data_IF_001741513520
#
_entry.id   IF_001741513520
#
_cell.length_a   1.000
_cell.length_b   1.000
_cell.length_c   1.000
_cell.angle_alpha   90.00
_cell.angle_beta   90.00
_cell.angle_gamma   90.00
#
_symmetry.space_group_name_H-M   'P 1'
#
loop_
_entity.id
_entity.type
_entity.pdbx_description
1 polymer ?
#
# COMPACT_ATOMS: atom_id res chain seq x y z
N UNK A 1 18.62 -16.38 4.30
CA UNK A 1 17.17 -16.11 4.13
C UNK A 1 17.29 -14.91 4.15
N UNK A 2 16.58 -14.13 3.23
CA UNK A 2 16.28 -12.68 3.43
C UNK A 2 15.41 -12.43 4.58
N UNK A 3 16.07 -11.44 5.36
CA UNK A 3 14.85 -10.71 6.44
C UNK A 3 13.49 -10.48 6.24
N UNK A 4 12.77 -11.22 5.97
CA UNK A 4 11.51 -11.02 5.34
C UNK A 4 10.64 -9.37 6.72
N UNK A 5 11.48 -8.86 7.51
CA UNK A 5 10.95 -8.38 8.05
C UNK A 5 11.27 -6.83 7.83
N UNK A 6 12.93 -6.93 6.86
CA UNK A 6 13.65 -5.71 6.37
C UNK A 6 13.27 -5.39 5.11
N UNK A 7 12.65 -6.58 4.43
CA UNK A 7 11.77 -6.41 2.73
C UNK A 7 11.35 -5.34 2.54
N UNK A 8 12.08 -4.51 1.40
CA UNK A 8 10.88 -3.32 1.18
C UNK A 8 9.51 -3.31 0.63
N UNK A 9 9.21 -4.56 0.13
CA UNK A 9 7.76 -4.85 -0.28
C UNK A 9 7.06 -5.08 1.54
N UNK A 10 7.66 -6.12 2.66
CA UNK A 10 7.29 -5.54 3.26
C UNK A 10 6.92 -4.40 4.39
N UNK A 11 8.03 -3.44 4.39
CA UNK A 11 7.88 -2.31 4.81
C UNK A 11 7.06 -1.17 3.80
N UNK A 12 6.72 -1.13 2.88
CA UNK A 12 5.83 -0.89 2.31
C UNK A 12 4.68 -1.26 2.29
N UNK A 13 3.99 -2.17 2.23
CA UNK A 13 2.72 -2.78 2.82
C UNK A 13 2.60 -2.96 4.51
N UNK A 14 3.32 -2.28 5.14
CA UNK A 14 3.26 -2.04 6.96
C UNK A 14 2.94 -0.24 6.63
N UNK A 15 3.36 0.44 5.63
CA UNK A 15 3.91 2.00 5.94
C UNK A 15 1.88 1.91 5.35
N UNK A 16 1.41 1.24 4.33
CA UNK A 16 0.20 1.39 4.01
C UNK A 16 -0.81 1.08 4.84
N UNK A 17 -0.08 0.25 5.80
CA UNK A 17 -1.26 -0.44 7.15
C UNK A 17 -1.93 0.70 8.01
N UNK A 18 -0.42 1.45 7.88
CA UNK A 18 0.00 2.71 8.82
C UNK A 18 -1.04 3.68 8.52
N UNK A 19 -1.11 3.91 7.27
CA UNK A 19 -1.36 4.90 6.25
C UNK A 19 -3.00 4.85 6.45
N UNK A 20 -3.37 3.49 6.25
CA UNK A 20 -5.29 3.21 6.36
C UNK A 20 -5.35 3.59 7.72
N UNK A 21 -4.90 3.44 8.95
CA UNK A 21 -5.25 2.97 10.37
C UNK A 21 -5.37 4.88 10.81
N UNK A 22 -4.28 5.62 10.17
CA UNK A 22 -4.42 6.43 10.12
C UNK A 22 -5.02 7.50 9.32
N UNK A 23 -5.73 7.31 8.16
CA UNK A 23 -6.91 7.62 7.74
C UNK A 23 -8.10 7.21 8.11
N UNK A 24 -8.21 6.00 8.10
CA UNK A 24 -9.34 5.87 9.01
C UNK A 24 -9.56 6.49 10.47
N UNK A 25 -8.90 6.79 11.14
CA UNK A 25 -9.16 8.15 12.63
C UNK A 25 -9.40 8.80 12.16
N UNK A 26 -8.84 9.91 11.20
CA UNK A 26 -8.53 11.17 11.10
C UNK A 26 -9.79 11.56 9.92
N UNK A 27 -10.25 10.67 9.08
CA UNK A 27 -10.95 11.39 7.82
C UNK A 27 -12.05 9.98 7.80
N UNK A 28 -13.59 10.34 7.71
CA UNK A 28 -14.60 9.83 7.89
C UNK A 28 -15.46 9.83 6.52
N UNK A 29 -15.59 10.70 5.46
CA UNK A 29 -16.27 10.79 4.55
C UNK A 29 -15.90 10.57 3.02
N UNK A 30 -14.69 9.62 3.13
CA UNK A 30 -14.35 9.22 2.03
C UNK A 30 -12.58 8.57 2.24
N UNK A 31 -12.97 7.70 1.25
CA UNK A 31 -11.62 6.49 1.85
C UNK A 31 -10.51 7.13 0.74
N UNK A 32 -9.08 6.72 1.24
CA UNK A 32 -7.44 7.31 0.57
C UNK A 32 -7.62 7.10 -0.94
N UNK A 33 -8.53 5.95 -1.75
CA UNK A 33 -8.64 5.88 -2.89
C UNK A 33 -9.55 6.26 -3.82
N UNK A 34 -11.01 6.97 -2.39
CA UNK A 34 -11.78 7.99 -3.16
C UNK A 34 -11.40 9.21 -3.37
N UNK A 35 -10.47 9.54 -2.32
CA UNK A 35 -10.01 10.55 -2.26
C UNK A 35 -8.62 10.86 -3.62
N UNK A 36 -7.98 10.29 -3.65
CA UNK A 36 -6.61 10.22 -4.73
C UNK A 36 -7.51 10.27 -6.19
N UNK A 37 -8.87 9.72 -6.20
CA UNK A 37 -9.41 10.14 -7.74
C UNK A 37 -9.71 11.37 -7.51
N UNK A 38 -10.42 11.83 -6.81
CA UNK A 38 -10.96 13.44 -6.53
C UNK A 38 -9.74 14.23 -6.65
N UNK A 39 -8.59 14.02 -6.00
CA UNK A 39 -7.02 14.96 -6.36
C UNK A 39 -7.18 15.08 -7.91
N UNK A 40 -7.24 13.46 -8.54
CA UNK A 40 -6.42 13.21 -10.09
C UNK A 40 -7.74 14.25 -11.05
N UNK A 41 -8.92 14.28 -10.84
CA UNK A 41 -9.80 14.64 -11.23
C UNK A 41 -9.67 16.26 -11.38
N UNK A 42 -9.47 16.85 -10.22
CA UNK A 42 -8.96 18.50 -9.97
C UNK A 42 -7.80 18.75 -11.08
N UNK A 43 -7.22 18.14 -10.49
CA UNK A 43 -5.42 17.93 -10.97
C UNK A 43 -5.50 18.10 -12.37
N UNK A 44 -6.16 17.56 -13.05
CA UNK A 44 -5.46 16.75 -14.60
C UNK A 44 -7.08 17.21 -15.29
N UNK A 45 -7.12 18.56 -16.20
CA UNK A 45 -8.74 18.88 -16.96
C UNK A 45 -8.98 17.59 -17.87
N UNK A 46 -9.86 17.50 -18.57
CA UNK A 46 -10.19 16.66 -19.75
C UNK A 46 -9.39 15.30 -19.27
N UNK A 47 -9.33 14.29 -18.04
CA UNK A 47 -9.29 13.10 -17.82
C UNK A 47 -10.68 12.42 -17.79
N UNK A 48 -10.57 11.30 -18.35
CA UNK A 48 -11.04 10.35 -18.64
C UNK A 48 -10.74 9.08 -17.44
N UNK A 49 -11.90 8.59 -17.34
CA UNK A 49 -11.43 7.18 -16.04
C UNK A 49 -10.90 6.23 -16.50
N UNK A 50 -10.31 6.06 -17.42
CA UNK A 50 -8.97 5.07 -17.48
C UNK A 50 -7.81 6.20 -16.71
N UNK A 51 -7.36 7.18 -17.21
CA UNK A 51 -6.40 8.07 -16.38
C UNK A 51 -6.74 8.29 -14.95
N UNK A 52 -7.74 8.45 -14.97
CA UNK A 52 -8.20 8.77 -13.33
C UNK A 52 -7.43 6.99 -12.57
N UNK A 53 -7.94 6.25 -13.14
CA UNK A 53 -7.34 5.06 -12.55
C UNK A 53 -5.99 4.83 -12.22
N UNK A 54 -5.20 5.19 -13.18
CA UNK A 54 -3.92 5.02 -13.72
C UNK A 54 -3.12 5.99 -12.49
N UNK A 55 -3.62 6.86 -12.49
CA UNK A 55 -2.96 8.18 -11.66
C UNK A 55 -3.58 8.15 -10.20
N UNK A 56 -4.69 7.26 -9.79
CA UNK A 56 -4.93 6.97 -8.33
C UNK A 56 -3.97 5.58 -8.15
N UNK A 57 -3.49 5.22 -9.05
CA UNK A 57 -2.64 3.59 -8.68
C UNK A 57 -3.92 2.26 -8.61
N UNK A 58 -4.88 2.35 -8.67
CA UNK A 58 -6.19 1.27 -8.57
C UNK A 58 -6.40 0.50 -10.10
N UNK A 59 -7.08 -0.62 -10.25
CA UNK A 59 -7.12 -1.58 -10.80
C UNK A 59 -9.02 -1.08 -11.81
N UNK A 60 -9.37 -1.01 -13.06
CA UNK A 60 -10.43 -1.20 -13.95
C UNK A 60 -11.73 -1.15 -12.81
N UNK A 61 -11.75 -2.25 -12.38
CA UNK A 61 -13.25 -2.52 -11.19
C UNK A 61 -13.15 -1.40 -10.39
N UNK A 62 -12.29 -1.45 -9.12
CA UNK A 62 -11.91 -0.47 -8.16
C UNK A 62 -12.23 0.89 -8.72
N UNK A 63 -11.61 1.38 -9.64
CA UNK A 63 -11.82 2.65 -10.35
C UNK A 63 -13.41 3.13 -10.51
N UNK A 64 -14.22 2.59 -11.38
CA UNK A 64 -15.33 2.55 -12.00
C UNK A 64 -16.45 2.21 -10.95
N UNK A 65 -15.81 1.64 -9.75
CA UNK A 65 -16.89 1.87 -8.40
C UNK A 65 -16.61 3.25 -7.35
N UNK A 66 -15.62 3.74 -7.85
CA UNK A 66 -14.86 5.01 -7.10
C UNK A 66 -15.34 6.16 -7.48
N UNK A 67 -15.50 6.16 -9.07
CA UNK A 67 -16.17 7.33 -10.04
C UNK A 67 -17.70 7.20 -9.68
N UNK A 68 -18.15 6.43 -9.95
CA UNK A 68 -19.47 6.15 -9.62
C UNK A 68 -19.93 6.70 -8.12
N UNK A 69 -19.56 6.01 -7.09
CA UNK A 69 -20.08 6.36 -6.01
C UNK A 69 -19.56 8.11 -5.92
N UNK A 70 -18.47 9.15 -6.33
CA UNK A 70 -18.02 10.30 -6.24
C UNK A 70 -19.03 10.73 -7.14
N UNK A 71 -19.41 10.52 -8.53
CA UNK A 71 -20.54 10.92 -8.94
C UNK A 71 -22.00 11.06 -8.30
N UNK A 72 -22.58 9.94 -8.11
CA UNK A 72 -23.72 9.49 -7.10
C UNK A 72 -23.31 10.61 -5.64
N UNK A 73 -22.34 11.20 -5.37
CA UNK A 73 -22.40 12.21 -4.20
C UNK A 73 -22.25 13.48 -4.50
N UNK A 74 -22.13 13.91 -5.83
CA UNK A 74 -22.24 15.02 -6.50
C UNK A 74 -21.11 16.05 -6.55
N UNK A 75 -19.89 14.82 -6.56
CA UNK A 75 -18.42 15.80 -6.12
C UNK A 75 -17.58 15.93 -7.33
N UNK A 76 -17.88 14.79 -8.58
CA UNK A 76 -17.34 14.99 -9.55
C UNK A 76 -18.80 14.58 -10.64
N UNK A 77 -18.73 15.20 -12.02
CA UNK A 77 -19.54 14.71 -13.69
C UNK A 77 -18.47 14.30 -14.23
N UNK A 78 -19.63 12.76 -15.39
CA UNK A 78 -19.42 12.67 -16.45
C UNK A 78 -19.65 13.91 -17.39
N UNK A 79 -18.89 14.06 -18.57
CA UNK A 79 -19.08 15.09 -19.69
C UNK A 79 -18.35 14.46 -20.91
N UNK A 80 -19.26 14.70 -21.91
CA UNK A 80 -19.36 14.44 -22.69
C UNK A 80 -18.06 14.93 -23.79
N UNK A 81 -16.76 14.01 -24.19
CA UNK A 81 -15.36 14.71 -24.64
C UNK A 81 -16.29 15.42 -25.86
N UNK A 82 -15.80 16.72 -26.37
CA UNK A 82 -16.07 17.22 -27.20
C UNK A 82 -15.23 16.82 -28.39
N UNK A 83 -14.23 16.33 -28.56
CA UNK A 83 -13.49 15.85 -29.28
C UNK A 83 -14.01 14.37 -30.04
N UNK A 84 -14.53 13.63 -28.82
CA UNK A 84 -14.93 12.41 -29.63
C UNK A 84 -15.99 11.61 -28.27
N UNK A 85 -17.15 11.84 -29.01
CA UNK A 85 -18.20 11.35 -28.46
C UNK A 85 -18.70 10.33 -27.47
N UNK A 86 -17.54 9.31 -28.02
CA UNK A 86 -17.50 7.52 -27.34
C UNK A 86 -16.65 7.86 -26.36
N UNK A 87 -15.87 8.68 -26.13
CA UNK A 87 -15.08 9.13 -24.48
C UNK A 87 -16.27 9.62 -23.13
N UNK A 88 -16.04 9.85 -22.21
CA UNK A 88 -16.31 10.40 -21.40
C UNK A 88 -15.16 10.78 -20.40
N UNK A 89 -15.34 12.37 -20.11
CA UNK A 89 -14.61 12.81 -18.84
C UNK A 89 -15.19 13.56 -17.50
N UNK A 90 -13.86 13.29 -17.08
CA UNK A 90 -14.53 13.91 -15.61
C UNK A 90 -13.92 15.28 -15.12
N UNK A 91 -15.16 15.82 -14.41
CA UNK A 91 -14.70 17.13 -14.10
C UNK A 91 -14.95 17.25 -12.41
N UNK A 92 -14.81 18.05 -11.68
CA UNK A 92 -14.83 18.32 -9.92
C UNK A 92 -15.99 19.19 -10.46
N UNK A 93 -17.13 19.17 -9.65
CA UNK A 93 -18.31 20.14 -9.47
C UNK A 93 -18.09 21.15 -8.74
N UNK A 94 -19.05 21.85 -8.26
CA UNK A 94 -18.63 22.85 -7.35
C UNK A 94 -18.93 22.31 -6.38
N UNK A 95 -19.65 21.54 -5.82
CA UNK A 95 -19.67 20.81 -4.45
C UNK A 95 -18.27 19.98 -3.91
N UNK A 96 -18.04 19.63 -5.42
CA UNK A 96 -16.65 18.78 -5.24
C UNK A 96 -15.21 20.17 -4.67
N UNK A 97 -15.32 20.74 -5.24
CA UNK A 97 -14.51 21.95 -5.44
C UNK A 97 -14.89 22.84 -3.93
N UNK A 98 -15.43 22.46 -3.61
CA UNK A 98 -15.64 23.28 -1.93
C UNK A 98 -15.82 22.27 -1.06
N UNK A 99 -15.54 20.64 -1.52
CA UNK A 99 -15.45 19.97 -0.22
C UNK A 99 -13.26 19.34 -0.31
N UNK A 100 -12.83 19.94 -1.24
CA UNK A 100 -11.60 18.70 -1.52
C UNK A 100 -10.89 19.52 -0.52
N UNK A 101 -10.66 21.16 -0.15
CA UNK A 101 -10.04 21.14 0.70
C UNK A 101 -10.10 21.09 2.09
N UNK A 102 -11.58 20.86 2.04
CA UNK A 102 -11.88 20.20 3.59
C UNK A 102 -10.89 18.70 3.83
N UNK A 103 -10.77 18.21 2.90
CA UNK A 103 -10.54 16.62 2.71
C UNK A 103 -8.90 16.69 2.79
N UNK A 104 -8.67 17.60 1.80
CA UNK A 104 -7.02 17.72 1.74
C UNK A 104 -6.28 18.22 3.11
N UNK A 105 -6.96 19.31 3.49
CA UNK A 105 -6.54 19.59 5.34
C UNK A 105 -6.65 18.25 6.43
N UNK A 106 -7.43 17.46 6.11
CA UNK A 106 -7.19 15.73 6.98
C UNK A 106 -6.52 14.92 6.35
N UNK A 107 -6.80 14.92 5.18
CA UNK A 107 -5.20 14.09 4.70
C UNK A 107 -3.78 14.41 4.36
N UNK A 108 -3.50 15.93 4.76
CA UNK A 108 -2.26 16.01 5.36
C UNK A 108 -1.98 16.23 6.99
N UNK A 109 -3.05 15.93 7.96
CA UNK A 109 -3.02 15.17 9.08
C UNK A 109 -2.95 13.79 8.73
N UNK A 110 -3.33 13.51 8.04
CA UNK A 110 -2.87 11.85 8.00
C UNK A 110 -1.39 11.67 7.25
N UNK A 111 -0.75 12.17 6.44
CA UNK A 111 0.87 12.37 5.92
C UNK A 111 1.58 12.59 7.20
N UNK A 112 0.97 13.85 7.96
CA UNK A 112 1.88 13.65 9.24
C UNK A 112 1.91 13.09 10.13
N UNK A 113 0.83 12.19 10.34
CA UNK A 113 1.05 11.16 11.30
C UNK A 113 1.74 9.72 11.06
N UNK A 114 1.51 9.58 9.61
CA UNK A 114 2.52 8.22 9.26
C UNK A 114 4.11 9.03 8.89
N UNK A 115 4.58 10.26 8.89
CA UNK A 115 5.91 10.86 9.08
C UNK A 115 6.32 11.10 9.90
N UNK A 116 5.27 11.06 11.43
CA UNK A 116 5.53 11.48 12.85
C UNK A 116 7.03 10.83 13.20
N UNK A 117 7.40 9.84 13.17
CA UNK A 117 8.68 9.02 13.43
C UNK A 117 10.37 9.62 12.91
N UNK A 118 10.01 10.45 12.15
CA UNK A 118 10.95 11.47 11.19
C UNK A 118 10.69 12.82 11.50
N UNK A 119 12.70 13.29 11.38
CA UNK A 119 12.56 14.77 11.35
C UNK A 119 11.95 14.91 10.02
N UNK A 120 12.21 16.87 9.93
CA UNK A 120 11.98 17.17 8.90
C UNK A 120 12.69 17.07 7.71
N UNK A 121 14.49 17.12 7.50
CA UNK A 121 14.75 16.80 6.90
C UNK A 121 15.17 15.08 6.27
N UNK A 122 14.02 14.31 7.29
CA UNK A 122 14.43 12.84 7.06
C UNK A 122 12.66 12.66 6.21
N UNK A 123 12.18 13.70 6.25
CA UNK A 123 10.80 13.22 5.51
C UNK A 123 10.97 13.91 4.30
N UNK A 124 12.21 15.00 3.75
CA UNK A 124 12.02 15.35 2.46
C UNK A 124 12.72 13.87 1.73
N UNK A 125 13.75 13.93 2.49
CA UNK A 125 14.57 12.93 2.04
C UNK A 125 14.12 11.42 1.71
N UNK A 126 12.89 10.99 2.51
CA UNK A 126 12.07 9.52 2.12
C UNK A 126 11.26 10.11 1.84
N UNK A 127 10.17 11.29 1.13
CA UNK A 127 9.67 11.20 -0.18
C UNK A 127 10.21 11.44 -1.35
N UNK A 128 11.69 12.32 -1.55
CA UNK A 128 12.29 11.92 -2.99
C UNK A 128 12.74 10.46 -2.82
N UNK A 129 13.41 9.63 -2.01
CA UNK A 129 13.57 8.36 -2.33
C UNK A 129 12.66 7.07 -2.67
N UNK A 130 11.14 7.55 -2.10
CA UNK A 130 10.02 7.00 -1.86
C UNK A 130 9.70 7.20 -3.62
N UNK A 131 9.58 8.03 -4.39
CA UNK A 131 9.47 9.08 -5.43
C UNK A 131 10.14 8.15 -6.60
N UNK A 132 11.56 7.82 -6.53
CA UNK A 132 12.19 6.93 -7.30
C UNK A 132 11.87 5.27 -7.08
N UNK A 133 11.49 5.17 -5.65
CA UNK A 133 10.96 3.74 -5.60
C UNK A 133 9.72 3.74 -6.56
N UNK A 134 9.14 4.63 -6.59
CA UNK A 134 7.54 4.21 -7.10
C UNK A 134 8.03 4.81 -8.74
N UNK A 135 8.70 5.17 -9.09
CA UNK A 135 9.01 4.90 -10.79
C UNK A 135 8.03 5.85 -11.12
N UNK A 136 8.15 7.32 -10.62
CA UNK A 136 7.17 8.65 -11.15
C UNK A 136 7.51 9.13 -12.21
N UNK A 137 8.70 8.64 -13.08
CA UNK A 137 9.34 8.85 -14.20
C UNK A 137 8.60 8.20 -15.45
N UNK A 138 7.90 7.28 -14.89
CA UNK A 138 7.18 6.34 -15.90
C UNK A 138 5.71 6.40 -15.71
N UNK A 139 5.34 7.47 -14.75
CA UNK A 139 4.28 7.54 -14.42
C UNK A 139 3.15 9.03 -15.03
N UNK A 140 1.99 8.43 -15.11
CA UNK A 140 1.13 10.04 -15.91
C UNK A 140 1.06 10.87 -14.73
N UNK A 141 1.48 11.08 -13.95
CA UNK A 141 1.74 11.76 -13.03
C UNK A 141 2.24 13.49 -13.37
N UNK A 142 2.57 13.15 -14.27
CA UNK A 142 3.42 14.57 -15.17
C UNK A 142 2.41 15.59 -15.47
N UNK A 143 2.86 16.39 -15.18
CA UNK A 143 1.47 17.56 -15.66
C UNK A 143 0.63 17.69 -14.43
N UNK A 144 0.48 17.28 -13.44
CA UNK A 144 -0.58 18.00 -12.40
C UNK A 144 -0.33 19.21 -12.30
N UNK A 145 -1.81 19.98 -12.81
CA UNK A 145 -2.12 21.28 -12.05
C UNK A 145 -2.13 21.28 -10.83
N UNK A 146 -1.34 22.07 -9.89
CA UNK A 146 -1.24 22.59 -8.67
C UNK A 146 -2.58 23.49 -8.20
N UNK A 147 -3.16 23.12 -7.07
CA UNK A 147 -3.55 23.74 -6.72
C UNK A 147 -4.09 24.17 -5.02
N UNK A 148 -4.22 25.05 -4.82
CA UNK A 148 -3.58 25.04 -3.34
C UNK A 148 -4.92 23.90 -2.46
N UNK A 149 -6.16 23.87 -3.05
CA UNK A 149 -7.03 22.71 -2.66
C UNK A 149 -6.66 21.80 -2.16
N UNK A 150 -5.82 20.67 -2.89
CA UNK A 150 -5.16 19.67 -3.55
C UNK A 150 -3.85 19.03 -3.15
N UNK A 151 -3.46 18.09 -2.72
CA UNK A 151 -2.35 17.59 -2.63
C UNK A 151 -1.62 17.07 -4.11
N UNK A 152 -0.47 17.88 -4.24
CA UNK A 152 0.40 17.21 -4.82
C UNK A 152 0.54 15.78 -5.07
N UNK A 153 0.32 15.08 -5.64
CA UNK A 153 0.36 13.59 -5.59
C UNK A 153 1.87 12.96 -6.03
N UNK A 154 2.51 13.68 -6.85
CA UNK A 154 4.32 12.96 -6.86
C UNK A 154 4.97 13.82 -5.39
N UNK A 155 4.27 14.14 -4.68
CA UNK A 155 5.05 14.61 -3.03
C UNK A 155 4.30 13.96 -1.85
N UNK A 156 2.98 13.19 -2.47
CA UNK A 156 2.17 12.82 -1.30
C UNK A 156 2.60 11.15 -0.73
N UNK A 157 2.89 11.25 0.74
CA UNK A 157 3.84 9.84 1.29
C UNK A 157 3.12 8.74 0.70
N UNK A 158 1.77 9.12 1.40
CA UNK A 158 0.48 7.74 1.22
C UNK A 158 0.01 7.39 -0.44
N UNK A 159 0.21 8.14 -1.24
CA UNK A 159 0.14 7.50 -2.84
C UNK A 159 1.10 7.46 -3.12
N UNK A 160 3.10 7.96 -3.21
CA UNK A 160 3.93 7.41 -3.06
C UNK A 160 4.07 5.23 -2.15
N UNK A 161 3.60 5.44 -1.79
CA UNK A 161 3.90 4.15 -0.88
C UNK A 161 2.70 3.15 -1.85
N UNK A 162 1.25 3.60 -2.23
CA UNK A 162 0.65 2.94 -2.68
C UNK A 162 1.01 2.30 -4.12
N UNK A 163 1.66 3.37 -4.47
CA UNK A 163 2.04 3.02 -6.32
C UNK A 163 3.48 2.42 -6.38
N UNK A 164 4.76 2.64 -5.39
CA UNK A 164 5.52 1.38 -4.68
C UNK A 164 4.90 0.09 -4.62
N UNK A 165 3.72 0.16 -3.97
CA UNK A 165 3.22 -1.26 -3.87
C UNK A 165 2.25 -1.75 -5.06
N UNK A 166 2.10 -1.16 -5.82
CA UNK A 166 1.47 -1.71 -7.02
C UNK A 166 2.89 -2.25 -7.83
N UNK A 167 3.89 -1.12 -7.62
CA UNK A 167 4.61 -1.71 -8.63
C UNK A 167 5.41 -3.12 -8.29
N UNK A 168 5.84 -2.88 -7.12
CA UNK A 168 6.18 -4.21 -5.88
C UNK A 168 5.17 -5.56 -6.60
N UNK A 169 3.85 -5.52 -6.59
CA UNK A 169 3.10 -6.42 -6.87
C UNK A 169 3.05 -6.74 -8.27
N UNK A 170 2.92 -6.27 -9.45
CA UNK A 170 4.19 -6.30 -10.83
C UNK A 170 4.98 -7.31 -10.98
N UNK A 171 5.96 -6.84 -10.20
CA UNK A 171 7.30 -7.34 -10.25
C UNK A 171 7.41 -8.68 -9.66
N UNK A 172 6.78 -8.83 -8.58
CA UNK A 172 6.27 -10.00 -8.12
C UNK A 172 5.62 -10.96 -8.75
N UNK A 173 4.64 -10.81 -9.66
CA UNK A 173 4.07 -11.75 -10.39
C UNK A 173 4.73 -11.90 -11.99
N UNK A 174 5.80 -10.83 -11.78
CA UNK A 174 7.02 -11.40 -12.94
C UNK A 174 8.00 -12.09 -12.87
N UNK A 175 8.58 -12.41 -11.51
CA UNK A 175 9.30 -13.27 -11.19
C UNK A 175 8.81 -14.28 -10.84
N UNK A 176 7.74 -14.20 -9.88
CA UNK A 176 7.38 -15.36 -9.19
C UNK A 176 5.77 -15.60 -9.19
N UNK A 177 5.70 -16.85 -9.59
CA UNK A 177 4.06 -17.59 -10.56
C UNK A 177 3.96 -18.82 -9.18
N UNK A 178 4.42 -18.89 -7.95
CA UNK A 178 3.78 -19.98 -7.53
C UNK A 178 2.97 -19.52 -6.49
N UNK A 179 3.36 -18.50 -5.30
CA UNK A 179 2.73 -17.91 -4.71
C UNK A 179 2.53 -16.36 -4.60
N UNK A 180 1.71 -16.01 -3.60
CA UNK A 180 1.52 -14.53 -4.02
C UNK A 180 2.54 -14.07 -2.66
N UNK A 181 2.98 -12.44 -2.84
CA UNK A 181 4.05 -12.10 -2.04
C UNK A 181 3.39 -12.28 -0.29
N UNK A 182 1.87 -12.36 -0.31
CA UNK A 182 1.13 -12.06 0.96
C UNK A 182 1.47 -13.54 1.74
N UNK A 183 1.15 -14.64 0.69
CA UNK A 183 1.31 -16.12 0.99
C UNK A 183 2.87 -16.40 1.38
N UNK A 184 3.74 -15.93 0.71
CA UNK A 184 4.91 -16.10 0.74
C UNK A 184 5.59 -15.53 2.30
N UNK A 185 4.86 -14.26 2.47
CA UNK A 185 5.08 -13.53 3.97
C UNK A 185 4.69 -14.27 4.90
N UNK A 186 3.74 -15.03 4.86
CA UNK A 186 2.95 -16.33 5.93
C UNK A 186 4.00 -17.31 5.90
N UNK A 187 4.70 -17.75 4.77
CA UNK A 187 5.29 -19.39 4.72
C UNK A 187 6.82 -18.89 5.87
N UNK A 188 7.33 -17.69 5.31
CA UNK A 188 8.25 -16.84 5.90
C UNK A 188 8.44 -16.99 7.19
N UNK A 189 7.29 -16.15 7.91
CA UNK A 189 7.17 -15.90 9.07
C UNK A 189 6.77 -17.16 9.96
N UNK A 190 6.01 -18.31 9.44
CA UNK A 190 5.68 -19.29 10.11
C UNK A 190 7.35 -20.48 10.51
N UNK A 191 8.00 -20.25 9.10
CA UNK A 191 8.98 -21.06 8.68
C UNK A 191 10.40 -20.42 9.96
N UNK A 192 9.99 -19.52 9.89
CA UNK A 192 11.06 -18.52 11.23
C UNK A 192 11.18 -19.16 12.60
N UNK A 193 9.30 -18.85 12.88
CA UNK A 193 9.52 -19.44 13.98
C UNK A 193 8.94 -20.82 14.28
N UNK A 194 9.49 -21.58 13.65
CA UNK A 194 9.31 -22.90 13.22
C UNK A 194 7.51 -23.93 13.55
N UNK A 195 6.58 -23.02 14.24
CA UNK A 195 5.51 -22.94 14.41
C UNK A 195 5.03 -21.63 14.61
N UNK A 196 3.79 -21.35 14.28
CA UNK A 196 3.01 -19.97 14.64
C UNK A 196 1.59 -20.12 14.80
N UNK A 197 0.60 -19.36 15.80
CA UNK A 197 -0.77 -19.22 15.74
C UNK A 197 -0.93 -18.00 14.80
N UNK A 198 -2.04 -17.86 14.48
CA UNK A 198 -2.87 -17.17 13.17
C UNK A 198 -2.72 -16.00 13.48
N UNK A 199 -2.43 -15.43 14.99
CA UNK A 199 -1.95 -14.00 15.91
C UNK A 199 -1.04 -13.56 15.46
N UNK A 200 0.19 -14.78 15.28
CA UNK A 200 1.78 -14.31 15.72
C UNK A 200 2.12 -14.44 14.09
N UNK A 201 1.35 -14.99 12.93
CA UNK A 201 1.55 -14.98 11.90
C UNK A 201 0.93 -13.58 11.52
N UNK A 202 -0.35 -12.89 11.78
CA UNK A 202 -0.43 -11.74 11.85
C UNK A 202 0.27 -10.62 12.19
N UNK A 203 0.68 -10.41 13.13
CA UNK A 203 1.61 -9.54 12.92
C UNK A 203 3.14 -9.84 12.35
N UNK A 204 3.73 -11.15 12.09
CA UNK A 204 4.80 -10.81 11.27
C UNK A 204 5.06 -10.80 10.22
N UNK A 205 4.00 -11.34 9.36
CA UNK A 205 3.44 -11.24 8.17
C UNK A 205 3.02 -10.08 7.66
N UNK A 206 2.15 -9.26 8.64
CA UNK A 206 1.69 -7.82 9.18
C UNK A 206 0.40 -7.95 7.87
N UNK A 207 -0.55 -8.50 8.23
CA UNK A 207 -1.70 -9.31 7.44
C UNK A 207 -2.84 -9.43 8.43
N UNK A 208 -4.01 -8.74 8.03
CA UNK A 208 -5.37 -8.12 9.08
C UNK A 208 -5.61 -10.02 8.92
N UNK A 209 -6.13 -10.27 10.19
CA UNK A 209 -6.85 -11.29 11.36
C UNK A 209 -7.92 -12.36 9.83
N UNK A 210 -8.74 -11.48 8.65
CA UNK A 210 -8.98 -12.38 7.69
C UNK A 210 -8.16 -12.70 6.77
N UNK A 211 -7.38 -11.87 6.78
CA UNK A 211 -6.37 -12.39 5.50
C UNK A 211 -5.56 -13.53 6.12
N UNK A 212 -5.15 -13.62 6.77
CA UNK A 212 -4.65 -14.46 7.29
C UNK A 212 -4.81 -15.72 7.54
N UNK A 213 -6.32 -15.83 7.98
CA UNK A 213 -7.53 -17.03 7.61
C UNK A 213 -7.14 -17.43 6.80
N UNK A 214 -7.59 -16.89 5.31
CA UNK A 214 -8.09 -16.97 4.69
C UNK A 214 -6.70 -17.81 3.52
N UNK A 215 -5.43 -16.92 3.33
CA UNK A 215 -3.97 -17.75 3.50
C UNK A 215 -3.94 -18.49 3.69
N UNK A 216 -4.18 -19.11 5.28
CA UNK A 216 -3.24 -20.00 5.62
C UNK A 216 -4.72 -21.33 4.97
N UNK A 217 -5.90 -21.37 5.77
CA UNK A 217 -6.63 -22.07 5.13
C UNK A 217 -5.86 -22.64 3.63
N UNK A 218 -5.86 -21.48 2.57
CA UNK A 218 -5.21 -21.89 0.92
C UNK A 218 -4.09 -22.54 1.46
N UNK A 219 -3.06 -22.43 2.24
CA UNK A 219 -2.14 -23.03 2.27
C UNK A 219 -1.89 -24.64 2.65
N UNK A 220 -2.94 -24.38 3.77
CA UNK A 220 -2.87 -25.88 4.34
C UNK A 220 -3.73 -26.85 3.18
N UNK A 221 -4.91 -26.52 2.69
CA UNK A 221 -5.34 -27.14 1.81
C UNK A 221 -4.57 -27.65 0.54
N UNK A 222 -3.64 -26.36 0.28
CA UNK A 222 -1.80 -26.58 -0.71
C UNK A 222 -1.43 -27.76 -0.07
N UNK A 223 -1.27 -28.73 0.92
CA UNK A 223 -0.32 -29.35 1.82
C UNK A 223 0.91 -28.55 2.57
N UNK A 224 0.86 -27.16 2.25
CA UNK A 224 1.89 -26.08 2.86
C UNK A 224 2.04 -25.76 4.05
N UNK A 225 1.02 -25.91 4.57
CA UNK A 225 1.14 -25.51 6.03
C UNK A 225 0.33 -26.89 6.69
N UNK A 226 0.84 -27.33 7.77
CA UNK A 226 0.12 -28.42 8.44
C UNK A 226 -0.05 -27.85 9.99
N UNK A 227 -0.81 -28.26 10.89
CA UNK A 227 -1.17 -28.81 12.21
C UNK A 227 0.14 -28.77 12.95
N UNK A 228 0.59 -28.27 13.95
CA UNK A 228 1.77 -27.87 14.71
C UNK A 228 0.81 -28.83 16.06
N UNK A 229 1.73 -29.57 16.69
CA UNK A 229 1.61 -30.07 18.46
C UNK A 229 1.40 -28.61 19.46
N UNK A 230 0.52 -28.51 19.83
CA UNK A 230 0.34 -27.44 20.82
C UNK A 230 0.32 -27.92 22.35
N UNK A 231 1.52 -27.64 22.70
CA UNK A 231 1.87 -27.48 24.01
C UNK A 231 1.38 -26.52 25.35
N UNK A 232 0.29 -25.80 24.91
CA UNK A 232 -0.70 -24.79 25.52
C UNK A 232 -1.98 -24.62 25.26
N UNK A 233 -2.68 -23.82 25.56
CA UNK A 233 -4.20 -23.35 25.03
C UNK A 233 -4.68 -24.31 24.16
N UNK A 234 -5.76 -25.09 24.33
CA UNK A 234 -6.30 -26.00 23.36
C UNK A 234 -6.86 -24.89 22.36
N UNK A 235 -7.06 -23.50 22.35
CA UNK A 235 -8.17 -22.68 21.43
C UNK A 235 -7.20 -22.00 20.66
N UNK A 236 -5.43 -22.24 20.90
CA UNK A 236 -4.60 -22.01 19.46
C UNK A 236 -4.29 -22.85 19.12
N UNK A 237 -4.26 -22.73 17.54
CA UNK A 237 -4.11 -23.58 16.20
C UNK A 237 -3.12 -23.01 15.18
N UNK A 238 -1.50 -23.88 16.13
CA UNK A 238 -0.30 -23.24 15.30
C UNK A 238 -0.16 -23.75 14.68
N UNK A 239 0.16 -23.98 13.25
CA UNK A 239 0.70 -24.13 12.05
C UNK A 239 2.23 -24.31 11.65
N UNK A 240 2.64 -25.17 11.34
CA UNK A 240 4.31 -25.30 10.69
C UNK A 240 4.48 -25.27 9.31
N UNK A 241 5.25 -25.04 8.80
CA UNK A 241 5.95 -24.97 7.25
C UNK A 241 5.79 -26.76 7.46
N UNK A 242 5.43 -27.35 5.99
CA UNK A 242 5.65 -28.71 5.45
C UNK A 242 7.28 -28.76 4.48
N UNK A 243 7.63 -30.30 5.06
CA UNK A 243 8.98 -30.11 4.46
C UNK A 243 9.07 -29.75 2.93
N UNK A 244 8.24 -30.25 2.12
CA UNK A 244 8.08 -29.93 0.65
C UNK A 244 7.83 -28.16 0.61
N UNK A 245 7.23 -27.54 1.30
CA UNK A 245 6.52 -26.53 1.17
C UNK A 245 8.17 -25.44 1.33
N UNK A 246 8.76 -25.99 2.46
CA UNK A 246 10.18 -25.47 3.27
C UNK A 246 10.97 -26.04 2.15
N UNK A 247 11.31 -26.52 1.12
CA UNK A 247 11.76 -27.00 0.40
C UNK A 247 11.47 -25.69 -1.28
N UNK A 248 10.19 -25.92 -1.21
CA UNK A 248 9.56 -24.78 -2.18
C UNK A 248 10.08 -23.36 -2.05
N UNK A 249 10.28 -22.91 -0.58
CA UNK A 249 10.61 -21.63 -0.21
C UNK A 249 12.26 -21.15 -0.46
N UNK A 250 12.55 -22.24 -0.35
CA UNK A 250 13.96 -21.92 -0.29
C UNK A 250 14.30 -21.99 -2.05
N UNK A 251 13.48 -22.69 -2.92
CA UNK A 251 13.37 -22.10 -4.33
C UNK A 251 13.36 -20.59 -4.86
N UNK A 252 12.23 -20.19 -3.88
CA UNK A 252 12.14 -18.81 -4.35
C UNK A 252 12.66 -17.84 -3.87
N UNK A 253 13.71 -18.23 -2.77
CA UNK A 253 14.31 -17.36 -2.42
C UNK A 253 15.50 -16.23 -3.49
N UNK A 254 15.38 -16.92 -4.67
CA UNK A 254 16.25 -16.06 -5.45
C UNK A 254 15.29 -15.25 -5.93
N UNK A 255 13.95 -15.82 -7.22
CA UNK A 255 13.49 -15.02 -7.39
C UNK A 255 12.48 -13.67 -6.73
N UNK A 256 12.34 -14.03 -5.03
CA UNK A 256 12.17 -12.87 -4.16
C UNK A 256 12.98 -12.12 -3.74
N UNK A 257 14.55 -12.59 -4.25
CA UNK A 257 15.53 -11.41 -3.80
C UNK A 257 15.44 -10.26 -5.19
N UNK A 258 15.43 -11.41 -6.29
CA UNK A 258 15.02 -10.40 -7.83
C UNK A 258 13.88 -9.21 -7.39
N UNK A 259 12.94 -9.16 -7.16
CA UNK A 259 11.74 -8.61 -7.26
C UNK A 259 12.18 -7.62 -6.37
N UNK A 260 12.94 -7.79 -5.13
CA UNK A 260 13.46 -6.78 -4.01
C UNK A 260 14.68 -5.67 -5.13
N UNK A 261 15.90 -6.54 -5.28
CA UNK A 261 16.71 -5.66 -5.85
C UNK A 261 15.70 -4.96 -7.27
N UNK A 262 14.85 -4.94 -8.03
CA UNK A 262 14.54 -4.61 -9.53
C UNK A 262 13.84 -3.54 -8.50
N UNK A 263 13.26 -3.84 -7.33
CA UNK A 263 12.55 -2.28 -6.96
C UNK A 263 12.50 -1.36 -6.78
N UNK A 264 14.41 -1.63 -6.04
CA UNK A 264 15.23 -1.21 -5.26
C UNK A 264 16.49 -0.05 -6.36
N UNK A 265 16.59 -0.54 -7.68
CA UNK A 265 17.25 -0.57 -8.88
C UNK A 265 17.87 0.34 -9.05
N UNK A 266 16.25 1.86 -9.04
CA UNK A 266 16.80 3.21 -8.53
C UNK A 266 17.39 3.76 -8.30
N UNK A 267 17.81 3.54 -7.29
CA UNK A 267 18.17 3.57 -5.65
C UNK A 267 19.73 3.35 -5.64
N UNK A 268 21.26 4.02 -5.36
CA UNK A 268 22.37 3.91 -5.14
C UNK A 268 22.38 3.44 -3.96
N UNK A 269 23.59 2.25 -3.41
CA UNK A 269 23.91 1.79 -2.26
C UNK A 269 23.51 2.58 -0.86
N UNK A 270 23.85 3.94 -0.95
CA UNK A 270 23.58 4.56 0.40
C UNK A 270 22.27 5.05 0.21
N UNK A 271 21.50 5.20 -0.39
CA UNK A 271 20.42 5.53 -0.83
C UNK A 271 19.12 4.71 -0.02
N UNK A 272 20.01 3.25 -0.80
CA UNK A 272 18.86 2.18 -0.35
C UNK A 272 18.94 1.75 0.90
N UNK A 273 20.41 1.74 1.52
CA UNK A 273 20.28 1.82 3.09
C UNK A 273 19.69 3.15 3.66
N UNK A 274 19.59 4.02 3.23
CA UNK A 274 18.76 5.06 3.70
C UNK A 274 16.95 4.91 3.82
N UNK A 275 16.62 4.67 2.42
CA UNK A 275 15.43 4.21 2.00
C UNK A 275 15.23 3.38 3.27
N UNK A 276 15.68 2.24 3.01
CA UNK A 276 15.05 0.96 4.17
C UNK A 276 15.03 1.48 5.89
N UNK A 277 15.73 2.06 6.23
CA UNK A 277 16.13 2.69 7.49
C UNK A 277 15.05 3.34 7.38
N UNK A 278 14.38 4.44 7.01
CA UNK A 278 13.57 5.40 7.16
C UNK A 278 12.04 4.66 7.08
N UNK A 279 11.98 3.87 6.01
CA UNK A 279 10.83 3.24 5.38
C UNK A 279 10.68 2.18 7.07
N UNK A 280 11.63 1.80 7.59
CA UNK A 280 11.29 0.84 8.52
C UNK A 280 10.68 1.21 9.71
N UNK A 281 11.33 2.90 10.21
CA UNK A 281 10.56 4.00 11.62
C UNK A 281 8.98 4.01 11.05
N UNK A 282 9.13 4.20 10.02
CA UNK A 282 7.34 4.12 9.35
C UNK A 282 6.59 3.10 9.43
N UNK A 283 6.83 2.02 9.07
CA UNK A 283 6.56 0.64 9.40
C UNK A 283 6.14 0.19 10.48
N UNK A 284 6.97 0.60 11.61
CA UNK A 284 6.74 0.10 12.74
C UNK A 284 5.71 1.43 13.70
N UNK A 285 5.40 2.35 13.38
CA UNK A 285 3.68 3.25 13.86
C UNK A 285 2.68 2.25 13.53
N UNK A 286 2.85 1.56 14.86
CA UNK A 286 1.62 0.92 15.63
C UNK A 286 1.71 -0.40 16.11
N UNK A 287 2.05 0.05 17.63
CA UNK A 287 2.04 -0.99 18.80
C UNK A 287 1.86 0.28 20.11
N UNK A 288 0.56 0.31 20.39
CA UNK A 288 0.12 1.03 21.54
C UNK A 288 -1.08 1.85 21.55
N UNK A 289 -1.95 1.80 22.70
CA UNK A 289 -3.10 2.58 22.72
C UNK A 289 -1.46 4.61 22.99
N UNK A 290 -1.47 4.78 22.59
CA UNK A 290 -1.21 6.47 22.51
C UNK A 290 -1.98 7.29 23.30
N UNK A 291 -2.37 7.55 25.00
CA UNK A 291 -2.65 8.64 26.10
C UNK A 291 -1.94 9.81 25.48
N UNK A 292 -2.96 10.28 24.46
CA UNK A 292 -3.02 12.15 24.76
C UNK A 292 -3.67 12.62 25.74
N UNK A 293 -2.85 12.79 26.37
CA UNK A 293 -3.13 13.32 27.53
C UNK A 293 -3.78 15.03 26.91
N UNK A 294 -4.93 15.14 26.69
CA UNK A 294 -5.45 16.87 27.23
C UNK A 294 -5.19 16.98 28.38
N UNK A 295 -3.81 17.88 28.33
CA UNK A 295 -3.83 19.37 29.37
C UNK A 295 -4.81 20.51 28.27
#
# INVERSE_FOLDING_TARGET
MVDHLTAPGHLLRRAQQVHTEAWSRIVSDVTGPQYAVLVAVDGWPGLDQKLAGELASLDKSTTAGIVSRLVAGGWIRRVEDPNDRRRRLLETTGDGAIKLPVLTAAARQVQAALLSPLSEPERETFVDLLGQVARLDDSPIVGQHVHDRSLVMARTPGYLIRRAQQLHTALWSDHVTDVTGPQYAVLAAVLRAGTATHAEIGTRASLDSSSVRDIVGRLTARGWLEAAPNAGDRRSRPVRVTAPAETAVRLLAGPVQGVQDELLLPLGGDDRTRFLGLAQRVSRVVDGPSRIAVA
#
